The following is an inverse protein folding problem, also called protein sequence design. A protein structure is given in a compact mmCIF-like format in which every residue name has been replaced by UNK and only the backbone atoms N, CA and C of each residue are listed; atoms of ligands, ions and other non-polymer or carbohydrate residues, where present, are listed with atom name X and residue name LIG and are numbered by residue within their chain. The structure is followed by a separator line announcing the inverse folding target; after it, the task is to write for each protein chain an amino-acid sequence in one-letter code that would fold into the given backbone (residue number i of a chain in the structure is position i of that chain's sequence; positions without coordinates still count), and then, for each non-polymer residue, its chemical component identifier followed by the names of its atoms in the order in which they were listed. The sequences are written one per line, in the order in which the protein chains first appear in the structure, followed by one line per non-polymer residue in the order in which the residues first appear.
data_IF_298454568583
#
_entry.id   IF_298454568583
#
_cell.length_a   1.000
_cell.length_b   1.000
_cell.length_c   1.000
_cell.angle_alpha   90.00
_cell.angle_beta   90.00
_cell.angle_gamma   90.00
#
_symmetry.space_group_name_H-M   'P 1'
#
loop_
_entity.id
_entity.type
_entity.pdbx_description
1 polymer ?
#
# COMPACT_ATOMS: atom_id res chain seq x y z
N UNK A 1 31.87 -0.84 -17.13
CA UNK A 1 30.38 -1.46 -17.16
C UNK A 1 29.82 -1.23 -15.89
N UNK A 2 30.67 -1.27 -14.96
CA UNK A 2 30.11 -0.62 -13.36
C UNK A 2 30.41 0.68 -13.12
N UNK A 3 30.08 1.90 -13.90
CA UNK A 3 29.87 3.25 -13.47
C UNK A 3 29.21 3.22 -11.96
N UNK A 4 30.16 3.74 -10.88
CA UNK A 4 29.35 4.04 -9.56
C UNK A 4 28.17 5.23 -10.20
N UNK A 5 28.56 6.12 -10.64
CA UNK A 5 28.21 7.21 -11.42
C UNK A 5 26.12 6.44 -11.74
N UNK A 6 25.70 5.19 -12.06
CA UNK A 6 24.52 4.79 -12.30
C UNK A 6 23.92 4.79 -11.07
N UNK A 7 24.55 4.70 -10.16
CA UNK A 7 23.73 4.02 -8.94
C UNK A 7 24.15 5.29 -8.07
N UNK A 8 24.56 6.28 -8.03
CA UNK A 8 24.79 7.14 -7.22
C UNK A 8 23.73 8.10 -7.24
N UNK A 9 23.03 7.93 -6.08
CA UNK A 9 22.12 8.29 -5.27
C UNK A 9 21.98 9.93 -5.46
N UNK A 10 21.04 10.30 -6.04
CA UNK A 10 20.83 11.94 -5.56
C UNK A 10 20.76 11.10 -3.64
N UNK A 11 20.61 11.84 -3.27
CA UNK A 11 20.75 11.58 -1.59
C UNK A 11 18.85 11.35 -1.04
N UNK A 12 18.08 11.08 -2.16
CA UNK A 12 16.88 12.02 -1.88
C UNK A 12 15.72 11.00 -1.92
N UNK A 13 15.92 9.42 -1.70
CA UNK A 13 15.07 8.51 -1.45
C UNK A 13 15.05 7.15 -0.98
N UNK A 14 16.37 7.44 0.39
CA UNK A 14 16.19 6.03 1.18
C UNK A 14 15.47 6.35 2.38
N UNK A 15 13.99 6.77 2.73
CA UNK A 15 12.57 7.04 3.72
C UNK A 15 12.05 6.51 2.35
N UNK A 16 11.59 7.04 1.53
CA UNK A 16 10.74 6.55 0.49
C UNK A 16 10.91 5.05 -0.03
N UNK A 17 12.08 5.04 -0.26
CA UNK A 17 12.81 3.19 -0.64
C UNK A 17 11.90 2.42 0.62
N UNK A 18 12.65 2.85 1.65
CA UNK A 18 12.02 2.05 2.51
C UNK A 18 10.83 1.72 3.23
N UNK A 19 9.82 3.26 2.91
CA UNK A 19 8.50 2.81 2.90
C UNK A 19 8.03 2.40 1.75
N UNK A 20 8.79 2.24 0.84
CA UNK A 20 7.74 1.66 -0.23
C UNK A 20 7.93 -0.13 -0.06
N UNK A 21 9.11 -0.44 0.76
CA UNK A 21 9.66 -1.74 0.57
C UNK A 21 8.54 -2.21 1.63
N UNK A 22 8.07 -0.88 2.90
CA UNK A 22 7.27 -1.51 3.75
C UNK A 22 6.02 -2.10 3.17
N UNK A 23 5.78 -1.00 2.49
CA UNK A 23 4.29 -1.17 1.80
C UNK A 23 4.10 -1.99 1.01
N UNK A 24 4.91 -2.44 -0.01
CA UNK A 24 4.68 -3.71 -0.91
C UNK A 24 4.77 -4.73 0.02
N UNK A 25 5.64 -4.69 1.07
CA UNK A 25 6.19 -5.95 1.85
C UNK A 25 4.83 -6.37 2.77
N UNK A 26 4.38 -5.71 3.54
CA UNK A 26 3.20 -6.02 4.48
C UNK A 26 1.95 -5.56 3.43
N UNK A 27 1.78 -4.91 2.87
CA UNK A 27 0.45 -4.59 1.97
C UNK A 27 0.02 -5.81 1.41
N UNK A 28 0.97 -6.30 0.98
CA UNK A 28 0.99 -7.68 -0.04
C UNK A 28 0.69 -8.84 1.24
N UNK A 29 1.05 -9.01 2.69
CA UNK A 29 0.11 -9.85 3.43
C UNK A 29 -1.44 -9.91 3.38
N UNK A 30 -2.02 -8.86 3.33
CA UNK A 30 -3.40 -8.88 2.66
C UNK A 30 -4.16 -8.62 2.01
N UNK A 31 -3.34 -8.95 0.35
CA UNK A 31 -3.64 -9.23 -1.14
C UNK A 31 -4.51 -10.62 -1.22
N UNK A 32 -5.26 -10.34 -1.27
CA UNK A 32 -6.55 -11.27 -1.64
C UNK A 32 -5.74 -12.57 -2.76
N UNK A 33 -5.12 -11.75 -3.94
CA UNK A 33 -4.97 -12.40 -4.93
C UNK A 33 -4.14 -13.65 -4.51
N UNK A 34 -2.77 -13.23 -3.26
CA UNK A 34 -2.00 -14.47 -3.00
C UNK A 34 -2.67 -15.39 -2.30
N UNK A 35 -3.55 -14.89 -1.06
CA UNK A 35 -4.31 -15.66 -0.21
C UNK A 35 -5.22 -16.79 -0.89
N UNK A 36 -6.10 -16.45 -1.84
CA UNK A 36 -6.35 -17.34 -2.96
C UNK A 36 -5.69 -18.43 -3.43
N UNK A 37 -4.33 -17.97 -3.81
CA UNK A 37 -3.41 -19.16 -4.45
C UNK A 37 -3.07 -20.00 -2.68
N UNK A 38 -2.47 -19.63 -1.85
CA UNK A 38 -2.45 -20.64 -0.78
C UNK A 38 -3.32 -21.18 -0.51
N UNK A 39 -5.05 -21.00 -0.37
CA UNK A 39 -5.91 -21.35 -0.27
C UNK A 39 -6.29 -22.69 -1.24
N UNK A 40 -6.60 -22.74 -2.33
CA UNK A 40 -6.46 -23.33 -3.38
C UNK A 40 -5.42 -24.31 -3.74
N UNK A 41 -4.48 -24.46 -2.80
CA UNK A 41 -3.26 -25.51 -2.56
C UNK A 41 -3.53 -26.70 -2.11
N UNK A 42 -3.67 -27.98 -2.61
CA UNK A 42 -3.64 -29.53 -2.29
C UNK A 42 -3.17 -29.61 -0.78
N UNK A 43 -1.92 -29.17 -0.02
CA UNK A 43 -1.30 -29.12 0.77
C UNK A 43 -0.53 -27.89 1.66
N UNK A 44 -0.83 -27.76 3.05
CA UNK A 44 0.19 -26.61 3.74
C UNK A 44 1.42 -26.95 3.07
N UNK A 45 1.97 -27.55 2.76
CA UNK A 45 3.42 -28.57 2.51
C UNK A 45 4.15 -27.21 1.26
N UNK A 46 2.74 -27.75 0.21
CA UNK A 46 2.75 -27.20 -0.96
C UNK A 46 2.41 -25.79 -1.38
N UNK A 47 1.98 -25.04 -0.34
CA UNK A 47 1.55 -23.57 -0.26
C UNK A 47 2.65 -23.13 0.23
N UNK A 48 3.62 -23.47 1.62
CA UNK A 48 4.58 -22.88 2.05
C UNK A 48 6.01 -22.78 1.30
N UNK A 49 6.09 -24.23 0.32
CA UNK A 49 7.15 -24.69 -0.38
C UNK A 49 6.96 -23.08 -1.92
N UNK A 50 5.56 -22.85 -2.20
CA UNK A 50 5.16 -22.04 -3.09
C UNK A 50 5.47 -20.78 -2.98
N UNK A 51 5.33 -20.25 -1.69
CA UNK A 51 5.68 -18.85 -1.65
C UNK A 51 7.22 -18.61 -1.44
N UNK A 52 7.83 -19.71 -0.31
CA UNK A 52 9.18 -19.41 -0.49
C UNK A 52 10.22 -19.79 -2.17
N UNK A 53 9.99 -20.25 -2.95
CA UNK A 53 10.32 -19.93 -4.25
C UNK A 53 9.61 -19.00 -5.26
N UNK A 54 8.46 -18.77 -4.80
CA UNK A 54 8.00 -17.50 -5.07
C UNK A 54 9.10 -15.84 -4.72
N UNK A 55 8.96 -16.14 -3.95
CA UNK A 55 9.75 -14.98 -3.35
C UNK A 55 11.43 -15.21 -3.78
N UNK A 56 11.84 -16.23 -3.65
CA UNK A 56 13.30 -16.56 -4.80
C UNK A 56 13.42 -15.75 -6.24
N UNK A 57 12.83 -16.16 -7.07
CA UNK A 57 11.88 -15.85 -8.13
C UNK A 57 11.94 -14.50 -8.65
N UNK A 58 11.31 -13.70 -7.46
CA UNK A 58 10.95 -12.23 -7.24
C UNK A 58 12.48 -11.45 -7.19
N UNK A 59 13.42 -11.63 -6.39
CA UNK A 59 14.64 -11.71 -6.15
C UNK A 59 15.62 -11.75 -7.32
N UNK A 60 15.29 -12.68 -7.99
CA UNK A 60 16.21 -13.06 -8.92
C UNK A 60 16.22 -12.48 -10.55
N UNK A 61 14.33 -12.65 -10.47
CA UNK A 61 14.30 -11.35 -11.63
C UNK A 61 13.93 -9.89 -10.96
N UNK A 62 13.73 -9.49 -9.90
CA UNK A 62 13.47 -7.76 -9.39
C UNK A 62 14.76 -7.46 -9.42
N UNK A 63 15.90 -7.95 -9.10
CA UNK A 63 17.43 -7.22 -8.76
C UNK A 63 18.02 -6.57 -10.22
N UNK A 64 17.97 -7.94 -11.64
CA UNK A 64 18.38 -8.09 -13.03
C UNK A 64 17.17 -5.91 -13.05
N UNK A 65 16.31 -6.66 -12.82
CA UNK A 65 15.08 -5.40 -13.03
C UNK A 65 15.96 -3.92 -13.15
N UNK A 66 15.93 -3.97 -11.45
CA UNK A 66 16.51 -2.92 -11.00
C UNK A 66 17.67 -2.28 -11.61
N UNK A 67 18.60 -2.86 -12.02
CA UNK A 67 20.03 -2.68 -12.44
C UNK A 67 19.14 -1.86 -14.08
N UNK A 68 18.75 -2.54 -14.62
CA UNK A 68 18.12 -2.19 -15.98
C UNK A 68 17.67 -0.24 -15.70
N UNK A 69 16.58 0.10 -14.57
CA UNK A 69 15.99 0.89 -14.58
C UNK A 69 17.41 1.98 -14.10
N UNK A 70 18.57 1.88 -13.01
CA UNK A 70 19.91 2.05 -12.96
C UNK A 70 20.86 2.31 -14.47
N UNK A 71 20.37 1.33 -15.54
CA UNK A 71 21.19 1.35 -16.51
C UNK A 71 20.49 2.63 -17.55
N UNK A 72 18.97 2.64 -17.45
CA UNK A 72 18.14 3.91 -18.01
C UNK A 72 18.56 5.07 -17.69
N UNK A 73 18.82 5.43 -16.29
CA UNK A 73 19.13 6.86 -15.83
C UNK A 73 20.58 6.45 -16.74
N UNK A 74 21.40 5.94 -16.58
CA UNK A 74 23.22 6.32 -17.47
C UNK A 74 22.48 7.15 -18.80
N UNK A 75 21.93 6.73 -19.27
CA UNK A 75 21.76 6.84 -20.73
C UNK A 75 20.38 8.63 -20.83
N UNK A 76 19.79 8.50 -20.48
CA UNK A 76 18.82 9.10 -20.41
C UNK A 76 18.12 10.11 -18.86
N UNK A 77 19.20 9.72 -18.16
CA UNK A 77 19.04 10.53 -16.47
C UNK A 77 19.80 12.09 -16.76
N UNK A 78 20.12 12.77 -15.56
CA UNK A 78 20.67 14.29 -15.79
C UNK A 78 21.76 14.30 -16.48
N UNK A 79 22.91 13.45 -16.20
CA UNK A 79 24.05 13.26 -17.04
C UNK A 79 24.01 13.28 -18.01
N UNK A 80 22.91 12.69 -18.93
CA UNK A 80 23.17 11.99 -20.02
C UNK A 80 22.72 12.64 -20.98
N UNK A 81 23.67 12.52 -22.77
CA UNK A 81 23.26 13.60 -23.46
C UNK A 81 22.43 13.65 -23.96
N UNK A 82 20.73 13.00 -23.67
CA UNK A 82 19.75 12.37 -23.66
C UNK A 82 18.47 14.04 -23.15
N UNK A 83 19.61 14.18 -21.74
CA UNK A 83 18.77 15.04 -20.84
C UNK A 83 17.86 16.31 -21.85
N UNK A 84 16.88 16.20 -21.40
CA UNK A 84 16.30 17.63 -21.44
C UNK A 84 16.10 18.73 -20.03
N UNK A 85 16.30 20.32 -20.41
CA UNK A 85 16.62 21.08 -19.33
C UNK A 85 15.19 21.62 -19.42
N UNK A 86 14.83 22.56 -18.27
CA UNK A 86 14.04 23.91 -18.55
C UNK A 86 15.00 25.46 -18.97
N UNK A 87 14.44 25.69 -19.81
CA UNK A 87 15.42 27.40 -20.06
C UNK A 87 14.91 28.38 -19.25
N UNK A 88 14.25 28.58 -18.12
CA UNK A 88 13.66 29.46 -17.28
C UNK A 88 13.94 28.88 -15.71
N UNK A 89 15.10 28.00 -15.51
CA UNK A 89 15.58 27.89 -14.23
C UNK A 89 16.73 28.21 -13.61
N UNK A 90 16.65 28.51 -12.38
CA UNK A 90 18.30 29.00 -11.63
C UNK A 90 18.42 27.97 -10.32
N UNK A 91 19.27 28.01 -10.02
CA UNK A 91 20.22 27.23 -9.01
C UNK A 91 21.31 28.01 -8.51
N UNK A 92 20.95 28.67 -6.61
CA UNK A 92 22.29 29.52 -5.97
C UNK A 92 23.27 28.33 -5.92
N UNK A 93 23.33 27.10 -5.74
CA UNK A 93 24.33 26.15 -5.18
C UNK A 93 25.72 26.00 -6.90
N UNK A 94 24.66 25.47 -7.74
CA UNK A 94 25.33 25.66 -9.35
C UNK A 94 25.87 26.77 -9.51
N UNK A 95 25.55 27.81 -9.43
CA UNK A 95 25.69 29.35 -9.81
C UNK A 95 25.86 29.21 -11.33
N UNK A 96 24.63 28.49 -11.93
CA UNK A 96 24.69 28.79 -13.30
C UNK A 96 23.24 29.36 -13.87
N UNK A 97 23.33 29.94 -14.79
CA UNK A 97 21.88 30.56 -15.49
C UNK A 97 21.02 29.78 -16.43
N UNK A 98 19.72 29.95 -16.48
CA UNK A 98 18.79 29.21 -17.48
C UNK A 98 18.25 28.10 -17.89
N UNK A 99 19.36 27.01 -17.96
CA UNK A 99 19.32 25.79 -18.10
C UNK A 99 19.64 24.88 -17.14
N UNK A 100 19.18 24.50 -15.92
CA UNK A 100 19.56 23.89 -14.41
C UNK A 100 18.19 22.87 -14.24
N UNK A 101 17.48 22.63 -14.50
CA UNK A 101 15.77 22.10 -14.05
C UNK A 101 16.07 20.94 -15.12
N UNK A 102 16.19 19.64 -14.63
CA UNK A 102 16.25 18.50 -15.29
C UNK A 102 14.73 18.33 -15.59
N UNK A 103 14.12 17.87 -16.71
CA UNK A 103 13.18 17.41 -17.19
C UNK A 103 13.15 15.83 -17.32
N UNK A 104 12.10 15.05 -16.27
CA UNK A 104 11.91 13.43 -16.62
C UNK A 104 11.89 12.66 -17.48
N UNK A 105 12.29 12.03 -18.73
CA UNK A 105 11.51 11.44 -19.69
C UNK A 105 10.37 10.07 -19.23
N UNK A 106 9.26 10.21 -19.31
CA UNK A 106 8.71 9.26 -19.40
C UNK A 106 8.26 7.93 -19.77
N UNK A 107 8.82 8.34 -21.15
CA UNK A 107 9.41 6.99 -21.87
C UNK A 107 10.87 6.05 -21.73
N UNK A 108 11.48 7.04 -20.98
CA UNK A 108 13.45 6.55 -20.94
C UNK A 108 13.50 5.61 -21.04
N UNK A 109 12.70 4.16 -20.19
CA UNK A 109 12.65 3.17 -19.82
C UNK A 109 12.10 2.23 -21.28
N UNK A 110 11.35 2.97 -22.59
CA UNK A 110 10.95 2.50 -23.62
C UNK A 110 12.37 2.79 -24.52
N UNK A 111 12.73 4.05 -24.75
CA UNK A 111 13.55 4.76 -25.52
C UNK A 111 15.08 3.58 -25.13
N UNK A 112 15.30 3.48 -23.92
CA UNK A 112 16.47 1.90 -23.92
C UNK A 112 16.16 0.75 -24.22
N UNK A 113 14.95 0.29 -24.53
CA UNK A 113 14.83 -1.07 -24.98
C UNK A 113 14.50 -1.18 -26.37
N UNK A 114 14.27 0.41 -27.21
CA UNK A 114 14.03 0.63 -28.77
C UNK A 114 15.47 1.05 -29.38
N UNK A 115 16.11 1.89 -28.35
CA UNK A 115 17.26 2.44 -29.22
C UNK A 115 18.56 2.04 -28.63
N UNK A 116 18.75 1.50 -27.69
CA UNK A 116 20.01 0.61 -27.07
C UNK A 116 20.50 -0.59 -27.05
N UNK A 117 19.59 -1.57 -26.67
CA UNK A 117 19.11 -2.64 -26.34
C UNK A 117 19.14 -3.45 -28.16
N UNK A 118 19.64 -4.80 -28.22
CA UNK A 118 19.92 -5.37 -29.46
C UNK A 118 18.19 -5.60 -29.55
N UNK A 119 17.94 -5.40 -31.23
CA UNK A 119 15.99 -5.12 -31.29
C UNK A 119 15.51 -6.50 -30.64
N UNK A 120 16.15 -7.94 -30.85
CA UNK A 120 15.66 -8.66 -30.77
C UNK A 120 15.52 -8.76 -28.70
N UNK A 121 16.15 -8.89 -28.08
CA UNK A 121 15.93 -8.49 -26.89
C UNK A 121 15.44 -7.10 -26.14
N UNK A 122 15.27 -6.76 -26.86
CA UNK A 122 14.40 -5.31 -26.29
C UNK A 122 12.73 -5.58 -26.56
N UNK A 123 12.62 -6.32 -27.94
CA UNK A 123 11.19 -6.59 -28.19
C UNK A 123 11.06 -7.67 -27.07
N UNK A 124 11.35 -8.76 -26.86
CA UNK A 124 11.46 -10.02 -25.58
C UNK A 124 11.27 -8.98 -24.22
N UNK A 125 11.87 -7.95 -23.92
CA UNK A 125 11.53 -7.59 -23.05
C UNK A 125 10.61 -6.43 -22.83
N UNK A 126 9.78 -6.35 -24.04
CA UNK A 126 8.88 -5.27 -24.42
C UNK A 126 7.41 -6.40 -24.14
N UNK A 127 7.56 -7.43 -24.72
CA UNK A 127 6.46 -8.65 -24.44
C UNK A 127 6.55 -8.93 -23.24
N UNK A 128 7.70 -9.29 -22.41
CA UNK A 128 7.30 -9.80 -20.95
C UNK A 128 6.99 -8.99 -20.02
N UNK A 129 6.90 -7.44 -20.26
CA UNK A 129 6.32 -5.88 -19.68
C UNK A 129 4.50 -6.25 -19.66
N UNK A 130 4.28 -6.21 -21.16
CA UNK A 130 2.89 -6.39 -21.24
C UNK A 130 2.49 -7.57 -20.83
N UNK A 131 3.45 -9.18 -20.85
CA UNK A 131 2.81 -10.37 -20.41
C UNK A 131 2.96 -10.14 -18.62
N UNK A 132 3.70 -9.54 -18.04
CA UNK A 132 3.72 -9.24 -16.46
C UNK A 132 2.39 -8.91 -16.59
N UNK A 133 2.65 -7.26 -16.90
CA UNK A 133 1.06 -6.18 -16.58
C UNK A 133 -0.23 -7.11 -17.06
N UNK A 134 -0.08 -8.03 -17.60
CA UNK A 134 -1.40 -8.92 -17.90
C UNK A 134 -1.63 -9.74 -16.94
N UNK A 135 -0.94 -10.45 -16.72
CA UNK A 135 -0.70 -11.43 -15.44
C UNK A 135 -0.96 -10.68 -13.92
N UNK A 136 -1.30 -10.00 -13.66
CA UNK A 136 -1.14 -9.21 -12.34
C UNK A 136 -2.59 -8.74 -12.47
N UNK A 137 -2.73 -8.07 -13.29
CA UNK A 137 -4.12 -7.42 -13.86
C UNK A 137 -5.35 -8.16 -13.56
N UNK A 138 -4.86 -9.76 -14.44
CA UNK A 138 -6.14 -10.68 -14.17
C UNK A 138 -6.00 -11.24 -12.84
N UNK A 139 -5.08 -11.35 -12.04
CA UNK A 139 -5.30 -11.62 -10.67
C UNK A 139 -6.17 -10.77 -9.78
N UNK A 140 -5.63 -8.84 -10.11
CA UNK A 140 -6.75 -8.21 -9.26
C UNK A 140 -7.91 -7.91 -9.68
N UNK A 141 -8.27 -8.25 -10.74
CA UNK A 141 -9.68 -8.32 -11.27
C UNK A 141 -10.53 -9.20 -11.08
N UNK A 142 -9.71 -10.48 -10.51
CA UNK A 142 -10.69 -11.84 -10.46
C UNK A 142 -11.11 -11.90 -9.08
N UNK A 143 -9.74 -11.04 -8.32
CA UNK A 143 -9.89 -11.12 -7.09
C UNK A 143 -11.27 -10.22 -6.45
N UNK A 144 -11.31 -8.74 -7.31
CA UNK A 144 -12.24 -7.66 -7.12
C UNK A 144 -13.67 -8.74 -7.27
N UNK A 145 -13.57 -9.22 -8.40
CA UNK A 145 -15.49 -9.73 -8.66
C UNK A 145 -15.64 -11.12 -7.99
N UNK A 146 -14.84 -11.47 -6.99
CA UNK A 146 -15.01 -12.87 -6.43
C UNK A 146 -15.86 -12.63 -5.32
N UNK A 147 -14.69 -11.09 -5.09
CA UNK A 147 -15.46 -10.76 -3.42
C UNK A 147 -16.30 -10.14 -3.57
N UNK A 148 -16.82 -9.11 -4.84
CA UNK A 148 -18.15 -8.67 -4.98
C UNK A 148 -19.15 -9.80 -4.80
N UNK A 149 -19.05 -10.95 -5.68
CA UNK A 149 -19.84 -11.96 -6.11
C UNK A 149 -20.26 -12.46 -4.57
N UNK A 150 -19.14 -12.60 -3.46
CA UNK A 150 -19.39 -13.35 -2.31
C UNK A 150 -19.53 -12.56 -1.37
N UNK A 151 -19.19 -11.58 -0.83
CA UNK A 151 -19.27 -10.91 0.11
C UNK A 151 -20.31 -9.56 0.21
N UNK A 152 -20.78 -8.75 -1.13
CA UNK A 152 -21.50 -8.05 -1.52
C UNK A 152 -22.91 -8.69 -1.89
N UNK A 153 -23.18 -9.18 -3.11
CA UNK A 153 -24.15 -9.99 -4.02
C UNK A 153 -24.52 -10.73 -3.13
N UNK A 154 -24.11 -11.53 -2.42
CA UNK A 154 -24.63 -13.21 -1.26
C UNK A 154 -25.52 -12.41 -0.10
N UNK A 155 -25.02 -10.89 0.77
CA UNK A 155 -25.70 -10.50 1.45
C UNK A 155 -27.06 -9.69 0.78
N UNK A 156 -26.53 -9.02 -0.25
CA UNK A 156 -27.74 -8.89 -0.99
C UNK A 156 -29.06 -9.89 -1.62
N UNK A 157 -28.93 -11.10 -1.11
CA UNK A 157 -29.48 -12.13 -2.04
C UNK A 157 -30.92 -11.87 -1.18
N UNK A 158 -31.59 -11.19 0.44
CA UNK A 158 -32.80 -11.41 0.76
C UNK A 158 -33.51 -9.93 -0.68
N UNK A 159 -32.93 -9.37 -0.50
CA UNK A 159 -33.67 -7.97 -1.22
C UNK A 159 -34.04 -8.40 -2.81
N UNK A 160 -32.91 -9.34 -3.19
CA UNK A 160 -33.42 -9.59 -4.58
C UNK A 160 -33.30 -11.29 -5.04
N UNK A 161 -34.39 -11.98 -4.43
CA UNK A 161 -34.40 -13.44 -4.56
C UNK A 161 -34.52 -13.88 -5.86
N UNK A 162 -34.76 -13.19 -6.93
CA UNK A 162 -35.06 -13.57 -8.30
C UNK A 162 -34.18 -13.71 -8.95
N UNK A 163 -33.34 -12.65 -8.67
CA UNK A 163 -31.98 -12.24 -9.33
C UNK A 163 -30.96 -13.19 -9.31
N UNK A 164 -30.78 -13.34 -7.96
CA UNK A 164 -29.43 -13.97 -7.31
C UNK A 164 -30.14 -15.79 -6.95
N UNK A 165 -30.32 -16.36 -7.66
CA UNK A 165 -30.33 -17.68 -8.01
C UNK A 165 -29.36 -18.59 -8.29
N UNK A 166 -28.63 -19.39 -7.97
CA UNK A 166 -27.41 -20.43 -7.21
C UNK A 166 -27.07 -20.45 -8.67
N UNK A 167 -27.88 -21.12 -9.70
CA UNK A 167 -27.69 -21.43 -11.24
C UNK A 167 -27.08 -20.10 -12.12
N UNK A 168 -27.25 -18.93 -11.42
CA UNK A 168 -26.31 -17.75 -11.92
C UNK A 168 -25.32 -17.58 -11.01
N UNK A 169 -24.88 -18.51 -10.64
CA UNK A 169 -23.57 -18.01 -9.76
C UNK A 169 -22.75 -17.34 -10.42
N UNK A 170 -22.18 -18.78 -11.37
CA UNK A 170 -21.12 -18.38 -12.17
C UNK A 170 -21.22 -16.58 -13.22
N UNK A 171 -22.67 -16.56 -13.73
CA UNK A 171 -22.77 -15.21 -14.35
C UNK A 171 -22.43 -13.97 -13.48
N UNK A 172 -22.65 -14.38 -12.30
CA UNK A 172 -22.72 -12.93 -11.17
C UNK A 172 -21.60 -12.80 -10.92
N UNK A 173 -20.49 -13.92 -10.98
CA UNK A 173 -19.31 -13.67 -11.14
C UNK A 173 -18.23 -12.92 -11.89
N UNK A 174 -19.03 -13.42 -13.12
CA UNK A 174 -18.10 -12.26 -14.72
C UNK A 174 -18.62 -11.36 -14.73
N UNK A 175 -19.77 -11.03 -14.92
CA UNK A 175 -20.32 -9.50 -14.76
C UNK A 175 -19.55 -8.73 -14.15
N UNK A 176 -19.50 -8.76 -12.81
CA UNK A 176 -18.41 -7.75 -12.27
C UNK A 176 -17.36 -7.66 -12.71
N UNK A 177 -16.60 -8.88 -12.85
CA UNK A 177 -15.44 -8.71 -13.50
C UNK A 177 -15.30 -7.84 -14.47
N UNK A 178 -15.62 -8.21 -15.39
CA UNK A 178 -16.40 -7.78 -16.53
C UNK A 178 -16.01 -5.82 -16.44
N UNK A 179 -17.35 -5.18 -15.16
CA UNK A 179 -17.70 -3.95 -15.07
C UNK A 179 -16.39 -3.08 -14.37
N UNK A 180 -15.31 -4.03 -13.52
CA UNK A 180 -14.04 -3.63 -13.25
C UNK A 180 -13.27 -3.79 -14.12
N UNK A 181 -12.91 -4.48 -15.10
CA UNK A 181 -12.36 -4.29 -16.26
C UNK A 181 -11.85 -3.35 -17.22
N UNK A 182 -13.52 -2.88 -17.46
CA UNK A 182 -13.57 -1.67 -18.20
C UNK A 182 -13.46 -0.30 -17.44
N UNK A 183 -13.93 -0.55 -16.16
CA UNK A 183 -13.59 0.94 -15.30
C UNK A 183 -11.95 1.15 -14.94
N UNK A 184 -11.07 0.05 -14.66
CA UNK A 184 -10.03 -0.16 -14.90
C UNK A 184 -9.34 0.35 -15.84
N UNK A 185 -9.84 -0.09 -17.13
CA UNK A 185 -8.71 0.26 -18.53
C UNK A 185 -9.48 2.04 -18.75
N UNK A 186 -10.42 2.11 -18.73
CA UNK A 186 -10.62 3.67 -18.86
C UNK A 186 -10.21 4.67 -18.13
N UNK A 187 -9.77 4.34 -16.28
CA UNK A 187 -9.04 4.79 -15.78
C UNK A 187 -7.53 5.05 -16.34
N UNK A 188 -6.96 3.71 -16.62
CA UNK A 188 -5.65 3.60 -16.75
C UNK A 188 -5.23 4.75 -18.53
N UNK A 189 -6.52 4.70 -19.38
CA UNK A 189 -6.16 5.32 -20.27
C UNK A 189 -6.85 6.74 -20.15
N UNK A 190 -6.94 7.17 -19.25
CA UNK A 190 -7.35 8.89 -19.10
C UNK A 190 -6.04 9.54 -17.88
N UNK A 191 -5.67 8.30 -17.21
CA UNK A 191 -4.62 8.88 -16.27
C UNK A 191 -2.89 7.99 -16.30
N UNK A 192 -2.76 7.85 -17.52
CA UNK A 192 -1.65 7.02 -17.44
C UNK A 192 -0.01 7.45 -17.12
N UNK A 193 0.13 8.63 -16.70
CA UNK A 193 1.24 9.01 -16.35
C UNK A 193 0.88 8.95 -14.78
N UNK A 194 0.25 8.66 -13.98
CA UNK A 194 -0.05 8.77 -12.65
C UNK A 194 -0.16 7.50 -11.63
N UNK A 195 -0.50 6.70 -12.72
CA UNK A 195 -0.36 4.41 -12.97
C UNK A 195 0.24 4.11 -11.87
N UNK A 196 2.06 4.46 -11.85
CA UNK A 196 2.50 4.10 -10.80
C UNK A 196 2.61 4.60 -9.75
N UNK A 197 1.72 5.49 -9.32
CA UNK A 197 1.62 5.89 -7.86
C UNK A 197 0.51 5.71 -7.55
N UNK A 198 -0.81 5.38 -8.45
CA UNK A 198 -1.95 4.75 -8.05
C UNK A 198 -1.59 3.33 -7.08
N UNK A 199 -0.23 2.55 -7.56
CA UNK A 199 -0.76 1.34 -7.24
C UNK A 199 0.35 1.84 -6.28
N UNK A 200 0.93 2.26 -5.82
CA UNK A 200 1.79 2.51 -4.45
C UNK A 200 0.35 3.08 -3.23
N UNK A 201 -0.38 3.87 -3.79
CA UNK A 201 -1.27 4.35 -2.51
C UNK A 201 -2.40 3.15 -2.42
N UNK A 202 -2.69 1.99 -3.74
CA UNK A 202 -3.88 1.35 -3.28
C UNK A 202 -3.03 0.27 -2.25
N UNK A 203 -1.62 -0.33 -1.98
CA UNK A 203 -0.86 -1.08 -1.22
C UNK A 203 -1.11 -0.09 0.22
N UNK A 204 -0.90 0.89 -0.15
CA UNK A 204 -0.99 1.48 1.36
C UNK A 204 -1.95 1.92 2.36
N UNK A 205 -3.47 2.11 1.41
CA UNK A 205 -4.32 1.75 2.00
C UNK A 205 -4.71 0.65 2.77
N UNK A 206 -3.99 -0.44 2.08
CA UNK A 206 -4.68 -1.91 2.98
C UNK A 206 -3.79 -1.87 3.83
N UNK A 207 -2.14 -1.44 3.98
CA UNK A 207 -1.54 -1.49 4.83
C UNK A 207 -1.96 -0.65 6.44
N UNK A 208 -2.62 0.73 5.78
CA UNK A 208 -3.32 1.51 7.16
C UNK A 208 -4.30 1.05 7.63
N UNK A 209 -5.19 0.41 6.42
CA UNK A 209 -6.12 0.05 7.23
C UNK A 209 -6.65 -1.52 7.39
N UNK A 210 -6.05 -2.50 6.89
CA UNK A 210 -6.36 -3.59 7.06
C UNK A 210 -5.25 -4.64 8.07
N UNK A 211 -4.13 -4.35 7.78
CA UNK A 211 -3.40 -4.74 8.69
C UNK A 211 -2.74 -5.00 9.99
N UNK A 212 -3.25 -3.82 10.70
CA UNK A 212 -3.45 -3.64 12.57
C UNK A 212 -4.46 -4.40 12.54
N UNK A 213 -5.39 -4.67 12.20
CA UNK A 213 -6.44 -5.57 13.00
C UNK A 213 -6.50 -6.59 12.64
N UNK A 214 -5.47 -6.99 11.46
CA UNK A 214 -5.34 -8.68 11.08
C UNK A 214 -3.90 -8.82 11.63
N UNK A 215 -3.33 -8.44 12.12
CA UNK A 215 -2.36 -8.75 13.41
C UNK A 215 -2.84 -9.14 14.97
N UNK A 216 -3.71 -7.77 14.94
CA UNK A 216 -4.91 -7.86 16.17
C UNK A 216 -5.16 -8.96 16.53
N UNK A 217 -6.08 -9.65 15.84
CA UNK A 217 -6.52 -10.59 15.67
C UNK A 217 -5.64 -12.11 15.79
N UNK A 218 -4.86 -12.24 15.49
CA UNK A 218 -3.92 -13.50 15.48
C UNK A 218 -3.28 -13.23 16.51
N UNK A 219 -2.68 -12.18 17.12
CA UNK A 219 -1.78 -12.20 18.39
C UNK A 219 -2.49 -11.69 19.51
N UNK A 220 -3.34 -10.87 19.40
CA UNK A 220 -4.25 -10.76 21.12
C UNK A 220 -5.15 -12.00 21.32
N UNK A 221 -5.05 -12.20 22.46
CA UNK A 221 -5.74 -13.32 23.35
C UNK A 221 -7.53 -13.24 23.04
N UNK A 222 -7.86 -11.98 23.13
CA UNK A 222 -9.46 -11.78 22.93
C UNK A 222 -9.60 -10.72 22.27
N UNK A 223 -9.33 -10.52 20.74
CA UNK A 223 -9.10 -9.81 20.10
C UNK A 223 -11.12 -9.12 19.66
N UNK A 224 -11.42 -8.01 19.90
CA UNK A 224 -12.21 -7.19 19.74
C UNK A 224 -12.51 -6.48 18.12
N UNK A 225 -14.25 -7.11 17.90
CA UNK A 225 -14.04 -6.42 16.69
C UNK A 225 -14.40 -5.04 16.41
N UNK A 226 -14.87 -4.52 17.45
CA UNK A 226 -14.83 -3.30 17.35
C UNK A 226 -13.56 -2.29 17.44
N UNK A 227 -12.71 -2.37 18.07
CA UNK A 227 -11.06 -2.21 18.23
C UNK A 227 -10.98 -2.39 16.40
N UNK A 228 -11.06 -3.49 15.74
CA UNK A 228 -11.06 -3.44 14.39
C UNK A 228 -11.28 -2.61 13.43
N UNK A 229 -13.02 -2.62 13.53
CA UNK A 229 -13.38 -1.29 12.88
C UNK A 229 -12.98 -0.07 13.38
N UNK A 230 -12.73 0.26 14.21
CA UNK A 230 -12.47 1.83 14.67
C UNK A 230 -10.62 2.10 14.24
N UNK A 231 -9.68 1.08 14.47
CA UNK A 231 -8.42 0.84 13.86
C UNK A 231 -8.57 0.92 12.02
N UNK A 232 -9.27 0.04 11.13
CA UNK A 232 -9.70 0.38 9.95
C UNK A 232 -10.37 1.52 9.90
N UNK A 233 -10.81 2.45 10.16
CA UNK A 233 -11.55 3.87 10.31
C UNK A 233 -10.69 4.51 10.13
N UNK A 234 -9.93 4.70 11.26
CA UNK A 234 -9.03 5.73 11.76
C UNK A 234 -7.93 5.49 10.69
N UNK A 235 -7.47 4.47 10.08
CA UNK A 235 -6.22 4.41 9.10
C UNK A 235 -6.81 5.20 7.87
N UNK A 236 -8.08 4.35 7.44
CA UNK A 236 -8.31 5.06 6.20
C UNK A 236 -8.21 6.73 5.89
N UNK A 237 -9.62 7.63 7.38
CA UNK A 237 -9.40 8.56 7.66
C UNK A 237 -7.75 9.25 7.34
N UNK A 238 -6.75 8.67 8.30
CA UNK A 238 -5.75 9.19 8.48
C UNK A 238 -5.03 9.48 7.42
N UNK A 239 -4.96 8.47 6.33
CA UNK A 239 -4.71 8.01 5.20
C UNK A 239 -5.45 8.86 4.13
N UNK A 240 -6.60 9.18 3.87
CA UNK A 240 -7.25 10.16 2.79
C UNK A 240 -6.40 11.44 3.34
N UNK A 241 -6.51 11.85 4.84
CA UNK A 241 -6.13 13.34 5.25
C UNK A 241 -5.19 13.59 4.90
N UNK A 242 -3.26 12.78 5.13
CA UNK A 242 -2.54 12.89 4.94
C UNK A 242 -2.23 12.72 3.49
N UNK A 243 -3.21 12.07 2.59
CA UNK A 243 -2.86 12.64 1.25
C UNK A 243 -3.44 13.74 0.88
N UNK A 244 -4.27 14.61 1.02
CA UNK A 244 -4.18 16.05 0.44
C UNK A 244 -3.35 17.14 1.36
N UNK A 245 -3.18 16.60 2.98
CA UNK A 245 -2.90 17.79 3.87
C UNK A 245 -0.74 18.08 3.32
N UNK A 246 -0.14 16.87 3.20
CA UNK A 246 0.85 16.63 3.26
C UNK A 246 1.68 16.94 1.31
N UNK A 247 2.63 18.09 1.34
CA UNK A 247 2.90 18.06 0.35
C UNK A 247 3.61 17.51 -0.61
N UNK A 248 3.94 17.04 -1.95
CA UNK A 248 4.28 15.81 -2.44
C UNK A 248 4.85 16.30 -3.89
N UNK A 249 6.21 17.34 -3.80
CA UNK A 249 6.84 17.51 -4.98
C UNK A 249 7.56 16.44 -6.07
N UNK A 250 7.68 15.37 -5.51
CA UNK A 250 7.86 13.86 -6.31
C UNK A 250 9.52 14.11 -6.16
N UNK A 251 10.25 14.83 -5.52
CA UNK A 251 11.10 14.42 -5.15
C UNK A 251 11.77 13.93 -4.62
N UNK A 252 11.31 13.06 -3.81
CA UNK A 252 11.32 12.12 -2.88
C UNK A 252 12.34 12.32 -1.64
N UNK A 253 12.49 13.48 -1.19
CA UNK A 253 13.27 14.25 -0.31
C UNK A 253 12.39 14.84 1.03
N UNK A 254 13.08 13.78 2.49
CA UNK A 254 12.80 14.61 3.33
C UNK A 254 13.47 16.26 3.50
N UNK A 255 12.20 16.69 3.88
CA UNK A 255 12.96 18.16 3.96
C UNK A 255 13.90 18.49 5.13
N UNK A 256 15.21 18.56 4.50
CA UNK A 256 16.45 18.95 5.41
C UNK A 256 16.64 20.97 5.38
N UNK A 257 17.01 21.39 6.13
CA UNK A 257 17.17 22.81 6.17
C UNK A 257 18.56 23.48 5.26
N UNK A 258 19.24 22.41 4.47
CA UNK A 258 20.28 22.47 4.23
C UNK A 258 20.08 23.31 2.40
N UNK A 259 21.21 24.16 1.73
CA UNK A 259 21.05 25.02 0.67
C UNK A 259 20.91 23.60 -0.33
N UNK A 260 21.33 22.53 -0.33
CA UNK A 260 21.33 21.54 -1.73
C UNK A 260 19.63 20.77 -1.57
N UNK A 261 19.25 21.28 -1.01
CA UNK A 261 17.13 20.62 -0.47
C UNK A 261 17.21 22.46 -1.32
N UNK A 262 17.08 23.05 -2.04
CA UNK A 262 16.37 23.92 -2.48
C UNK A 262 16.28 23.56 -4.49
N UNK A 263 14.53 23.90 -4.49
CA UNK A 263 14.24 23.74 -5.59
C UNK A 263 15.07 24.76 -6.74
N UNK A 264 14.82 24.45 -7.92
CA UNK A 264 15.16 25.41 -9.37
C UNK A 264 14.21 26.47 -9.10
N UNK A 265 14.34 28.03 -8.97
CA UNK A 265 13.96 29.17 -8.98
C UNK A 265 13.51 29.47 -10.54
N UNK A 266 13.07 30.53 -10.59
CA UNK A 266 12.89 31.38 -11.33
C UNK A 266 13.60 32.26 -11.28
N UNK A 267 14.79 32.61 -12.75
CA UNK A 267 15.74 33.66 -12.60
C UNK A 267 15.04 34.60 -13.05
N UNK A 268 15.46 35.64 -12.04
CA UNK A 268 14.59 37.22 -12.37
C UNK A 268 16.33 37.76 -13.27
N UNK A 269 16.01 38.19 -14.60
CA UNK A 269 17.13 38.76 -15.30
C UNK A 269 16.33 40.20 -15.20
N UNK A 270 17.37 41.81 -14.85
CA UNK A 270 16.63 42.46 -14.27
C UNK A 270 17.45 43.24 -16.27
N UNK A 271 18.71 42.86 -16.45
CA UNK A 271 18.72 43.58 -17.38
C UNK A 271 18.44 43.52 -18.82
N UNK A 272 18.27 42.61 -19.67
CA UNK A 272 17.87 41.87 -20.90
C UNK A 272 16.69 41.25 -20.52
N UNK A 273 15.32 40.98 -21.69
CA UNK A 273 14.52 40.10 -21.87
C UNK A 273 14.96 39.04 -22.42
N UNK A 274 14.15 37.98 -22.05
CA UNK A 274 14.42 36.17 -22.22
C UNK A 274 14.79 35.75 -23.76
N UNK A 275 14.24 36.79 -24.35
CA UNK A 275 14.29 36.49 -26.11
C UNK A 275 15.14 36.39 -26.64
N UNK A 276 17.04 37.06 -26.09
CA UNK A 276 17.92 37.07 -26.46
C UNK A 276 18.87 36.31 -26.30
N UNK A 277 19.66 35.38 -27.48
CA UNK A 277 20.60 34.61 -27.14
C UNK A 277 21.88 34.84 -27.19
N UNK A 278 22.57 35.64 -25.78
CA UNK A 278 23.93 36.24 -25.52
C UNK A 278 24.60 35.14 -24.73
N UNK A 279 26.04 35.71 -24.97
CA UNK A 279 26.93 34.66 -24.17
C UNK A 279 26.90 34.45 -22.74
N UNK A 280 27.42 33.08 -22.33
CA UNK A 280 26.38 32.82 -20.61
C UNK A 280 27.24 34.18 -19.84
N UNK A 281 27.82 34.44 -20.12
CA UNK A 281 28.68 35.41 -18.99
C UNK A 281 27.77 36.23 -18.42
N UNK A 282 26.71 36.67 -19.68
CA UNK A 282 25.88 37.75 -19.91
C UNK A 282 24.75 37.18 -18.84
N UNK A 283 24.36 36.45 -18.68
CA UNK A 283 22.95 35.50 -18.38
C UNK A 283 22.94 35.49 -16.61
N UNK A 284 22.52 36.10 -16.10
CA UNK A 284 22.09 36.15 -14.82
C UNK A 284 23.27 36.19 -13.55
N UNK A 285 23.87 36.86 -12.89
CA UNK A 285 24.40 37.40 -11.53
C UNK A 285 23.77 36.58 -10.44
N UNK A 286 24.85 35.70 -9.88
CA UNK A 286 23.93 35.31 -8.94
C UNK A 286 24.66 35.97 -7.76
N UNK A 287 25.33 37.57 -7.69
CA UNK A 287 25.23 38.29 -6.38
C UNK A 287 24.78 39.51 -6.41
N UNK A 288 23.97 39.43 -7.95
CA UNK A 288 23.16 40.90 -7.97
C UNK A 288 21.88 40.64 -8.22
N UNK A 289 21.60 39.54 -8.70
CA UNK A 289 19.99 39.56 -8.96
C UNK A 289 19.68 37.77 -8.34
N UNK A 290 17.83 38.02 -7.74
CA UNK A 290 17.13 37.09 -6.65
C UNK A 290 17.01 36.12 -6.80
N UNK A 291 17.56 34.92 -7.40
CA UNK A 291 16.79 33.34 -7.65
C UNK A 291 15.58 32.97 -6.32
N UNK A 292 14.87 33.38 -6.56
CA UNK A 292 13.75 32.68 -5.70
C UNK A 292 13.29 31.16 -5.73
N UNK A 293 14.20 30.63 -4.83
CA UNK A 293 14.31 29.14 -4.54
C UNK A 293 13.18 28.69 -3.86
N UNK A 294 11.84 27.45 -3.89
CA UNK A 294 11.72 27.08 -2.74
C UNK A 294 12.01 26.13 -2.40
N UNK A 295 12.07 25.91 -1.05
CA UNK A 295 12.39 24.22 -0.43
C UNK A 295 11.92 23.19 -0.59
N UNK A 296 12.23 22.34 -1.24
CA UNK A 296 12.10 20.67 -1.45
C UNK A 296 11.19 20.12 -0.52
N UNK A 297 9.92 20.09 -0.44
CA UNK A 297 8.89 19.95 0.56
C UNK A 297 8.73 18.33 0.41
N UNK A 298 8.94 17.14 0.45
CA UNK A 298 8.81 16.01 -0.17
C UNK A 298 8.34 14.89 1.58
N UNK A 299 7.17 14.93 1.59
CA UNK A 299 6.42 14.26 2.86
C UNK A 299 6.00 12.51 2.48
N UNK A 300 6.60 12.52 1.14
CA UNK A 300 6.02 10.48 0.84
C UNK A 300 6.87 10.25 1.15
N UNK A 301 6.01 8.72 1.80
CA UNK A 301 6.26 7.86 2.54
C UNK A 301 6.08 7.94 4.83
N UNK A 302 5.92 9.33 4.86
CA UNK A 302 5.35 9.76 6.32
C UNK A 302 4.16 9.28 6.40
N UNK A 303 3.11 10.00 5.39
CA UNK A 303 2.10 9.87 5.22
C UNK A 303 1.46 7.97 5.76
N UNK A 304 1.90 7.18 4.25
CA UNK A 304 1.65 5.56 4.72
C UNK A 304 2.26 5.17 6.31
N UNK A 305 3.59 5.42 6.98
CA UNK A 305 3.94 5.16 7.96
C UNK A 305 3.06 5.99 9.60
N UNK A 306 2.71 7.02 8.83
CA UNK A 306 1.85 7.56 10.50
C UNK A 306 0.47 7.14 9.93
N UNK A 307 -0.23 6.68 9.00
CA UNK A 307 -1.36 5.94 8.67
C UNK A 307 -1.87 4.82 9.73
N UNK A 308 -0.69 3.81 9.10
CA UNK A 308 -0.30 2.83 9.90
C UNK A 308 0.30 2.73 11.32
N UNK A 309 0.46 3.64 11.95
CA UNK A 309 0.89 3.68 13.56
C UNK A 309 -0.63 4.48 13.66
N UNK A 310 -0.73 5.64 13.12
CA UNK A 310 -2.10 5.89 14.10
C UNK A 310 -3.27 4.88 13.99
N UNK A 311 -3.90 3.34 12.87
CA UNK A 311 -4.56 2.73 12.88
C UNK A 311 -3.49 1.75 13.95
N UNK A 312 -2.81 1.46 14.18
CA UNK A 312 -1.98 0.51 15.49
C UNK A 312 -2.02 0.91 16.45
N UNK A 313 -2.01 2.33 17.32
CA UNK A 313 -2.51 2.73 18.42
C UNK A 313 -4.13 3.11 18.40
N UNK A 314 -4.64 3.03 17.59
CA UNK A 314 -6.69 2.69 18.13
C UNK A 314 -6.98 1.82 18.31
N UNK A 315 -6.08 0.42 17.66
CA UNK A 315 -6.33 -0.73 17.87
C UNK A 315 -5.84 -1.88 18.89
N UNK A 316 -4.73 -1.17 19.61
CA UNK A 316 -4.32 -1.05 20.92
C UNK A 316 -5.37 -0.46 21.98
N UNK A 317 -5.58 1.09 22.03
CA UNK A 317 -6.17 2.01 22.87
C UNK A 317 -7.46 1.12 22.97
N UNK A 318 -8.13 1.07 21.65
CA UNK A 318 -10.06 0.26 22.41
C UNK A 318 -9.49 -0.78 22.75
N UNK A 319 -8.27 -1.58 22.69
CA UNK A 319 -8.71 -3.02 22.77
C UNK A 319 -8.40 -3.34 24.48
N UNK A 320 -7.64 -2.04 24.68
CA UNK A 320 -7.00 -2.02 26.36
C UNK A 320 -7.87 -1.23 27.14
N UNK A 321 -8.79 -0.36 26.20
CA UNK A 321 -10.18 0.38 27.21
C UNK A 321 -11.02 -0.69 27.40
N UNK A 322 -11.44 -1.24 26.42
CA UNK A 322 -12.43 -2.72 26.37
C UNK A 322 -12.07 -3.79 27.41
N UNK A 323 -10.82 -3.87 27.45
CA UNK A 323 -10.49 -4.63 28.76
C UNK A 323 -11.24 -3.81 30.28
N UNK A 324 -11.09 -3.07 30.25
CA UNK A 324 -11.38 -2.24 31.94
C UNK A 324 -12.55 -1.83 31.98
N UNK A 325 -13.46 -0.85 30.53
CA UNK A 325 -15.23 -0.77 30.97
C UNK A 325 -16.03 -1.77 29.83
N UNK A 326 -15.67 -2.75 29.58
CA UNK A 326 -16.62 -3.61 28.79
C UNK A 326 -16.65 -3.35 27.67
N UNK A 327 -18.06 -3.83 26.88
CA UNK A 327 -17.99 -3.02 25.48
C UNK A 327 -18.42 -1.78 25.20
N UNK A 328 -17.40 -1.05 24.20
CA UNK A 328 -17.73 0.18 24.31
C UNK A 328 -18.95 0.89 23.20
N UNK A 329 -19.51 -0.15 22.15
CA UNK A 329 -21.08 0.17 21.55
C UNK A 329 -21.03 -1.29 21.22
N UNK A 330 -22.52 -1.55 20.81
CA UNK A 330 -22.73 -3.04 20.06
C UNK A 330 -23.09 -2.90 18.44
N UNK A 331 -22.93 -4.54 18.08
CA UNK A 331 -23.31 -4.62 16.59
C UNK A 331 -24.66 -4.51 16.38
N UNK A 332 -25.68 -4.49 15.56
CA UNK A 332 -26.92 -4.98 15.39
C UNK A 332 -27.02 -6.38 14.88
N UNK A 333 -27.21 -7.18 16.33
CA UNK A 333 -27.25 -8.97 15.77
C UNK A 333 -26.45 -9.69 17.37
N UNK A 334 -26.02 -8.64 17.98
CA UNK A 334 -24.76 -9.41 19.22
C UNK A 334 -26.08 -9.27 20.63
N UNK A 335 -25.83 -10.32 21.54
CA UNK A 335 -26.23 -10.86 22.87
C UNK A 335 -26.46 -9.29 23.54
N UNK A 336 -27.26 -8.90 24.45
CA UNK A 336 -27.27 -7.63 25.05
C UNK A 336 -26.03 -7.19 25.84
N UNK A 337 -25.17 -6.19 25.31
CA UNK A 337 -23.84 -6.25 25.57
C UNK A 337 -24.31 -5.47 27.41
N UNK A 338 -23.60 -6.23 28.41
CA UNK A 338 -23.80 -5.28 29.69
C UNK A 338 -22.43 -4.56 29.61
N UNK A 339 -23.18 -3.08 29.21
CA UNK A 339 -21.99 -1.95 29.92
C UNK A 339 -21.75 -1.92 31.41
N UNK A 340 -20.82 -2.72 31.50
CA UNK A 340 -20.81 -2.39 33.11
C UNK A 340 -19.59 -1.10 33.51
N UNK A 341 -20.26 -0.47 33.20
CA UNK A 341 -20.24 1.44 33.59
C UNK A 341 -20.79 1.99 34.47
N UNK A 342 -20.81 1.54 35.76
CA UNK A 342 -20.04 2.48 36.93
C UNK A 342 -20.15 1.35 38.11
N UNK A 343 -19.13 1.23 38.97
CA UNK A 343 -19.39 0.60 40.36
C UNK A 343 -19.19 2.42 40.74
N UNK A 344 -20.45 3.23 40.67
CA UNK A 344 -21.09 4.45 41.76
C UNK A 344 -21.36 4.10 43.02
N UNK A 345 -20.30 3.68 44.27
CA UNK A 345 -20.34 3.18 45.71
C UNK A 345 -21.83 4.27 46.12
N UNK A 346 -22.64 3.92 45.77
CA UNK A 346 -24.01 4.23 46.96
C UNK A 346 -24.25 3.04 47.61
N UNK A 347 -23.18 3.24 49.11
CA UNK A 347 -23.75 3.00 50.31
C UNK A 347 -24.80 3.83 50.81
N UNK A 348 -26.00 3.59 50.68
CA UNK A 348 -26.75 3.91 52.11
C UNK A 348 -28.53 3.59 51.63
N UNK A 349 -29.06 2.58 52.81
CA UNK A 349 -30.55 2.83 52.71
C UNK A 349 -31.08 1.88 51.92
N UNK A 350 -31.16 0.46 52.36
CA UNK A 350 -32.39 -0.44 52.28
C UNK A 350 -33.40 -0.43 51.99
N UNK A 351 -33.64 -1.93 51.36
CA UNK A 351 -35.13 -2.81 51.79
C UNK A 351 -34.67 -4.03 51.33
N UNK A 352 -35.49 -4.97 51.85
CA UNK A 352 -35.35 -6.60 51.87
C UNK A 352 -36.40 -6.89 51.56
N UNK A 353 -36.34 -7.78 50.11
CA UNK A 353 -37.12 -8.82 49.71
C UNK A 353 -36.06 -9.42 48.55
N UNK A 354 -35.37 -10.73 49.03
CA UNK A 354 -36.21 -11.97 49.63
C UNK A 354 -35.99 -12.87 47.89
N UNK A 355 -34.95 -13.44 47.30
CA UNK A 355 -35.10 -14.88 47.08
C UNK A 355 -33.62 -15.66 46.10
N UNK A 356 -32.74 -16.60 46.85
CA UNK A 356 -32.11 -17.45 45.90
C UNK A 356 -30.48 -17.05 46.13
N UNK A 357 -29.96 -17.34 47.28
CA UNK A 357 -28.67 -17.97 47.36
C UNK A 357 -28.65 -19.18 45.80
N UNK A 358 -27.56 -18.69 45.05
CA UNK A 358 -26.32 -20.01 45.53
C UNK A 358 -24.97 -19.94 44.99
N UNK A 359 -23.54 -18.94 45.89
CA UNK A 359 -22.64 -19.53 45.61
C UNK A 359 -22.11 -20.87 45.00
N UNK A 360 -21.31 -21.18 44.47
CA UNK A 360 -20.00 -21.00 44.65
C UNK A 360 -19.08 -22.03 43.60
N UNK A 361 -17.86 -21.90 43.06
CA UNK A 361 -16.92 -22.63 42.29
C UNK A 361 -16.48 -23.99 42.77
N UNK A 362 -15.90 -24.94 42.09
CA UNK A 362 -14.53 -25.39 41.92
C UNK A 362 -14.78 -27.13 41.56
N UNK A 363 -13.63 -27.15 41.11
CA UNK A 363 -12.60 -28.87 41.26
C UNK A 363 -13.27 -29.74 40.31
N UNK A 364 -12.17 -30.31 39.94
CA UNK A 364 -12.25 -31.50 39.40
C UNK A 364 -12.01 -32.88 39.71
N UNK A 365 -12.28 -34.08 39.74
CA UNK A 365 -11.91 -35.55 40.03
C UNK A 365 -11.49 -36.37 38.49
N UNK A 366 -10.34 -36.97 38.44
CA UNK A 366 -9.96 -38.13 37.84
C UNK A 366 -11.31 -39.24 37.71
N UNK A 367 -11.12 -39.64 36.61
CA UNK A 367 -10.97 -41.73 36.22
C UNK A 367 -10.25 -41.85 35.48
N UNK A 368 -9.37 -43.01 35.57
CA UNK A 368 -8.82 -43.60 34.43
C UNK A 368 -9.56 -44.84 34.00
N UNK A 369 -9.71 -45.64 32.52
CA UNK A 369 -9.71 -46.28 32.49
C UNK A 369 -9.68 -47.22 31.00
N UNK A 370 -8.64 -47.73 30.74
CA UNK A 370 -8.93 -48.11 29.66
C UNK A 370 -7.44 -49.43 29.59
N UNK A 371 -8.01 -50.57 28.78
CA UNK A 371 -7.45 -50.79 27.81
C UNK A 371 -8.39 -51.93 27.30
N UNK A 372 -8.54 -51.73 25.42
CA UNK A 372 -9.05 -52.65 24.28
C UNK A 372 -9.29 -54.25 24.69
N UNK A 373 -9.30 -54.72 22.78
CA UNK A 373 -9.11 -54.68 21.94
C UNK A 373 -10.32 -54.92 21.08
N UNK A 374 -10.81 -54.53 19.37
CA UNK A 374 -11.00 -55.37 18.58
C UNK A 374 -11.21 -54.89 17.26
N UNK A 375 -11.13 -55.30 16.12
CA UNK A 375 -11.29 -55.12 14.76
C UNK A 375 -11.99 -54.55 13.98
N UNK A 376 -11.86 -53.90 13.15
CA UNK A 376 -13.23 -53.40 11.81
C UNK A 376 -13.04 -52.28 10.73
N UNK A 377 -11.80 -52.49 10.23
CA UNK A 377 -11.64 -52.64 8.42
C UNK A 377 -13.07 -51.49 7.43
N UNK A 378 -12.35 -50.39 6.98
CA UNK A 378 -12.55 -50.11 5.81
C UNK A 378 -13.44 -49.16 5.45
N UNK A 379 -13.33 -48.33 4.25
CA UNK A 379 -13.72 -47.21 3.35
C UNK A 379 -14.64 -45.75 4.40
N UNK A 380 -14.54 -44.05 3.66
CA UNK A 380 -14.00 -44.45 1.82
C UNK A 380 -14.80 -43.79 1.55
N UNK A 381 -15.02 -42.34 1.08
CA UNK A 381 -16.08 -41.34 0.26
C UNK A 381 -17.13 -40.82 0.94
N UNK A 382 -17.53 -38.96 0.96
CA UNK A 382 -17.79 -38.59 -0.39
C UNK A 382 -16.84 -37.16 -0.14
#
# INVERSE_FOLDING_TARGET
MFSHTALSPFPNAILWNWATVVIFGFGNLAALDFQARCMASRTLRVAKLGCIIGGCFTLIVGIPFSYLGAITRVFFGPDSVHASFNADSCNTLLGLPSCAEWLPDEQAFQNLLTRKAPAILGGWCLIGLVAASMSTSDGAILAMGTVFSQNILRQLSPLFPHALRRERLLLMARLPTLLFAVAAGAIASFSASITGTLLIVAFDVVLATVIAPMFGCFYAHKPSARAALLSLETGAIVRIVLQFVLHRDGSFLLPYSAKEFLNYGMAANLKEPWFVDNAADRMWDPTQESCAQELFRDYSGVDSLTSFAASVIVFVAVQFIERYTGSLFCFPGDSPCEIEGSCEDNTESGEKIGLDESCERESGSNDMDTPSPGTGTIAGRV
#
